data_IF_598135270723
#
_entry.id   IF_598135270723
#
_cell.length_a   1.000
_cell.length_b   1.000
_cell.length_c   1.000
_cell.angle_alpha   90.00
_cell.angle_beta   90.00
_cell.angle_gamma   90.00
#
_symmetry.space_group_name_H-M   'P 1'
#
loop_
_entity.id
_entity.type
_entity.pdbx_description
1 polymer ?
#
# COMPACT_ATOMS: atom_id res chain seq x y z
N UNK A 1 -12.06 -5.12 -0.61
CA UNK A 1 -11.11 -6.10 0.34
C UNK A 1 -10.85 -5.51 1.32
N UNK A 2 -11.55 -4.45 1.84
CA UNK A 2 -11.49 -3.88 2.98
C UNK A 2 -11.73 -4.71 3.98
N UNK A 3 -12.31 -6.11 4.57
CA UNK A 3 -12.34 -6.73 5.85
C UNK A 3 -10.97 -7.22 6.37
N UNK A 4 -10.11 -6.59 7.12
CA UNK A 4 -9.13 -7.11 7.82
C UNK A 4 -7.92 -6.68 6.96
N UNK A 5 -7.83 -5.91 5.96
CA UNK A 5 -6.47 -5.78 5.43
C UNK A 5 -5.60 -5.19 5.90
N UNK A 6 -5.75 -4.95 7.20
CA UNK A 6 -4.81 -4.03 8.81
C UNK A 6 -4.46 -5.74 8.99
N UNK A 7 -5.09 -6.60 9.29
CA UNK A 7 -4.47 -7.75 9.47
C UNK A 7 -3.68 -8.63 9.06
N UNK A 8 -4.14 -8.86 7.86
CA UNK A 8 -3.48 -9.62 6.71
C UNK A 8 -2.32 -9.08 6.05
N UNK A 9 -2.24 -7.46 5.53
CA UNK A 9 -1.53 -6.88 5.27
C UNK A 9 -0.50 -5.87 5.67
N UNK A 10 -1.10 -5.43 6.64
CA UNK A 10 -0.66 -4.13 8.22
C UNK A 10 0.24 -5.09 8.71
N UNK A 11 0.28 -5.73 9.18
CA UNK A 11 1.19 -6.91 9.65
C UNK A 11 2.03 -8.53 9.30
N UNK A 12 2.14 -7.82 7.55
CA UNK A 12 3.01 -8.97 7.15
C UNK A 12 4.67 -9.18 7.50
N UNK A 13 4.82 -10.26 7.85
CA UNK A 13 6.26 -10.60 8.66
C UNK A 13 7.65 -9.58 7.23
N UNK A 14 6.94 -10.12 6.29
CA UNK A 14 8.10 -10.18 5.00
C UNK A 14 7.41 -9.22 3.62
N UNK A 15 8.68 -8.90 3.24
CA UNK A 15 7.62 -7.85 2.02
C UNK A 15 7.50 -8.54 0.51
N UNK A 16 6.20 -8.57 -0.10
CA UNK A 16 6.09 -9.18 -1.12
C UNK A 16 7.01 -9.29 -2.48
N UNK A 17 7.53 -8.21 -2.22
CA UNK A 17 8.43 -7.50 -3.70
C UNK A 17 9.92 -8.33 -3.48
N UNK A 18 10.58 -8.25 -2.63
CA UNK A 18 11.49 -8.59 -1.80
C UNK A 18 12.28 -9.39 -1.32
N UNK A 19 11.33 -10.01 -0.81
CA UNK A 19 10.99 -11.14 0.78
C UNK A 19 12.01 -10.62 2.26
N UNK A 20 12.01 -9.53 1.70
CA UNK A 20 12.99 -9.18 3.25
C UNK A 20 11.79 -9.02 4.29
N UNK A 21 12.56 -9.50 5.63
CA UNK A 21 11.84 -9.69 6.55
C UNK A 21 11.65 -7.55 7.12
N UNK A 22 9.86 -7.51 7.20
CA UNK A 22 9.57 -6.57 7.86
C UNK A 22 8.97 -6.46 9.38
N UNK A 23 9.88 -5.80 9.97
CA UNK A 23 9.72 -6.19 11.75
C UNK A 23 8.16 -4.78 12.04
N UNK A 24 8.28 -4.80 13.06
CA UNK A 24 6.61 -3.70 13.13
C UNK A 24 7.02 -2.54 13.57
N UNK A 25 8.72 -2.33 13.50
CA UNK A 25 8.99 -0.75 13.29
C UNK A 25 8.99 -0.12 12.20
N UNK A 26 9.55 -0.88 11.02
CA UNK A 26 9.19 -1.02 9.86
C UNK A 26 8.32 -0.03 9.20
N UNK A 27 8.38 1.25 8.60
CA UNK A 27 7.46 1.85 7.74
C UNK A 27 6.78 0.70 6.08
N UNK A 28 5.64 0.71 6.07
CA UNK A 28 5.28 -0.47 5.26
C UNK A 28 4.01 0.77 4.45
N UNK A 29 3.89 0.61 3.06
CA UNK A 29 2.68 1.04 2.59
C UNK A 29 2.14 0.11 1.57
N UNK A 30 1.31 -0.07 1.07
CA UNK A 30 0.48 -0.67 -0.22
C UNK A 30 1.32 -0.53 -1.41
N UNK A 31 1.39 -1.24 -2.37
CA UNK A 31 1.58 -1.35 -3.51
C UNK A 31 0.77 -0.64 -4.85
N UNK A 32 0.48 0.57 -5.46
CA UNK A 32 0.09 0.85 -6.47
C UNK A 32 -0.07 -0.25 -7.53
N UNK A 33 0.63 -1.25 -8.12
CA UNK A 33 -0.17 -1.94 -8.65
C UNK A 33 -0.60 -3.54 -8.20
N UNK A 34 0.21 -4.17 -6.97
CA UNK A 34 -0.38 -5.31 -6.45
C UNK A 34 -1.44 -5.11 -5.39
N UNK A 35 -1.25 -3.58 -4.32
CA UNK A 35 -2.07 -3.97 -3.51
C UNK A 35 -1.59 -4.54 -1.92
N UNK A 36 -0.25 -4.96 -2.17
CA UNK A 36 0.07 -5.68 -1.74
C UNK A 36 1.30 -4.74 -0.61
N UNK A 37 1.55 -5.16 0.68
CA UNK A 37 2.26 -4.35 1.68
C UNK A 37 3.85 -4.59 1.03
N UNK A 38 4.38 -3.79 1.09
CA UNK A 38 5.96 -3.56 0.63
C UNK A 38 6.80 -2.64 1.38
N UNK A 39 8.12 -2.72 1.35
CA UNK A 39 9.08 -1.87 2.06
C UNK A 39 9.02 -0.71 1.66
N UNK A 40 9.60 0.57 2.20
CA UNK A 40 9.74 1.81 1.95
C UNK A 40 10.86 1.15 0.17
N UNK A 41 12.09 0.35 0.87
CA UNK A 41 12.84 0.85 -0.63
C UNK A 41 11.96 0.44 -2.06
N UNK A 42 11.33 -0.73 -1.83
CA UNK A 42 10.39 -1.18 -2.80
C UNK A 42 9.50 0.08 -3.36
N UNK A 43 9.02 0.61 -3.08
CA UNK A 43 8.04 2.04 -3.30
C UNK A 43 9.19 3.02 -3.77
N UNK A 44 10.37 3.17 -3.13
CA UNK A 44 10.64 3.95 -4.04
C UNK A 44 10.88 3.38 -5.25
N UNK A 45 11.24 2.35 -5.07
CA UNK A 45 11.68 1.54 -7.04
C UNK A 45 10.65 1.98 -7.91
N UNK A 46 9.72 1.60 -6.85
CA UNK A 46 7.98 1.90 -7.50
C UNK A 46 7.57 3.21 -8.27
N UNK A 47 7.80 4.06 -7.73
CA UNK A 47 8.23 5.79 -7.66
C UNK A 47 9.06 6.12 -8.44
N UNK A 48 10.30 5.20 -8.96
CA UNK A 48 10.86 5.44 -10.19
C UNK A 48 10.41 5.24 -11.33
N UNK A 49 9.24 4.17 -11.67
CA UNK A 49 8.79 3.83 -12.72
C UNK A 49 8.48 4.84 -13.67
N UNK A 50 8.57 4.96 -15.14
CA UNK A 50 7.84 6.36 -15.91
C UNK A 50 6.45 6.22 -15.70
N UNK A 51 5.29 4.97 -15.46
CA UNK A 51 4.43 4.75 -15.78
C UNK A 51 4.15 4.62 -13.56
N UNK A 52 4.56 4.96 -13.29
CA UNK A 52 3.83 5.23 -11.66
C UNK A 52 2.77 6.39 -11.72
N UNK A 53 2.90 7.00 -11.81
CA UNK A 53 2.06 8.60 -12.29
C UNK A 53 0.88 8.32 -12.90
N UNK A 54 0.76 7.68 -14.01
CA UNK A 54 -0.67 6.64 -15.01
C UNK A 54 -0.88 5.75 -13.24
N UNK A 55 -0.22 4.70 -12.98
CA UNK A 55 -0.76 3.49 -11.79
C UNK A 55 -1.12 3.98 -10.82
N UNK A 56 -0.54 5.48 -10.37
CA UNK A 56 -1.11 6.06 -9.31
C UNK A 56 -2.51 6.59 -9.53
N UNK A 57 -2.52 7.19 -10.50
CA UNK A 57 -3.84 8.12 -10.70
C UNK A 57 -5.20 6.64 -11.02
N UNK A 58 -4.76 5.84 -11.52
CA UNK A 58 -5.68 4.79 -12.03
C UNK A 58 -6.22 3.58 -10.50
N UNK A 59 -5.07 3.59 -9.67
CA UNK A 59 -5.40 2.83 -8.43
C UNK A 59 -6.23 3.70 -7.34
N UNK A 60 -5.86 4.95 -7.09
CA UNK A 60 -7.23 6.22 -6.30
C UNK A 60 -8.07 5.60 -7.37
N UNK A 61 -8.71 5.91 -8.63
CA UNK A 61 -9.84 5.88 -9.39
C UNK A 61 -10.55 4.74 -9.17
N UNK A 62 -9.61 3.43 -8.71
CA UNK A 62 -10.45 1.78 -8.63
C UNK A 62 -10.65 1.65 -7.30
N UNK A 63 -9.75 2.12 -6.77
CA UNK A 63 -9.86 2.01 -5.02
C UNK A 63 -11.54 3.24 -4.56
N UNK A 64 -11.45 4.38 -5.20
CA UNK A 64 -12.66 4.96 -4.53
C UNK A 64 -13.84 4.49 -5.40
N UNK A 65 -13.70 3.21 -6.22
CA UNK A 65 -14.91 2.80 -7.00
C UNK A 65 -14.75 1.89 -5.97
N UNK A 66 -14.32 1.14 -5.37
CA UNK A 66 -14.33 -0.17 -5.05
C UNK A 66 -15.14 0.40 -3.49
N UNK A 67 -14.11 0.71 -2.78
CA UNK A 67 -14.60 1.52 -0.97
C UNK A 67 -15.87 2.02 -0.91
N UNK A 68 -16.35 3.00 -2.59
CA UNK A 68 -17.38 3.87 -2.39
C UNK A 68 -16.96 5.07 -0.81
N UNK A 69 -15.70 5.48 -0.84
CA UNK A 69 -15.15 5.91 -0.23
C UNK A 69 -14.20 7.10 -1.03
N UNK A 70 -14.17 8.55 -0.61
CA UNK A 70 -13.39 9.61 -0.51
C UNK A 70 -11.96 9.16 -0.45
N UNK A 71 -10.90 9.05 -1.33
CA UNK A 71 -9.54 9.32 -1.37
C UNK A 71 -9.45 10.38 -0.30
N UNK A 72 -8.64 9.85 1.02
CA UNK A 72 -8.19 10.81 1.88
C UNK A 72 -8.58 10.42 3.32
N UNK A 73 -9.51 9.57 3.60
CA UNK A 73 -9.77 8.84 4.97
C UNK A 73 -9.23 7.84 5.41
N UNK A 74 -8.25 8.49 6.17
CA UNK A 74 -6.73 7.78 7.19
C UNK A 74 -6.83 6.81 7.84
N UNK A 75 -8.22 5.76 7.54
CA UNK A 75 -8.77 4.66 8.21
C UNK A 75 -8.74 3.73 6.95
N UNK A 76 -8.78 4.23 5.84
CA UNK A 76 -9.36 3.34 4.47
C UNK A 76 -8.19 2.96 3.80
N UNK A 77 -8.22 1.32 3.65
CA UNK A 77 -7.60 0.95 2.64
C UNK A 77 -6.49 1.66 1.23
N UNK A 78 -7.21 2.53 0.83
CA UNK A 78 -7.09 3.31 -0.10
C UNK A 78 -6.06 4.54 -0.34
N UNK A 79 -6.22 4.94 1.51
CA UNK A 79 -5.00 5.91 1.95
C UNK A 79 -3.79 5.17 2.30
N UNK A 80 -3.49 3.74 3.03
CA UNK A 80 -1.91 3.42 2.49
C UNK A 80 -1.14 2.91 1.62
N UNK A 81 -1.69 3.44 0.23
CA UNK A 81 -1.20 3.02 -0.74
C UNK A 81 -0.17 4.02 -1.14
N UNK A 82 -0.35 5.44 0.03
CA UNK A 82 0.49 6.78 -0.21
C UNK A 82 0.97 7.24 1.00
N UNK A 83 0.38 7.01 2.13
CA UNK A 83 0.46 7.34 3.43
C UNK A 83 1.21 5.72 3.79
N UNK A 84 2.65 6.30 4.88
CA UNK A 84 2.90 4.58 5.30
C UNK A 84 2.71 4.47 6.90
N UNK A 85 2.43 2.87 6.70
CA UNK A 85 1.69 3.07 8.40
C UNK A 85 3.08 1.31 8.66
N UNK A 86 3.02 1.51 10.02
CA UNK A 86 3.31 0.71 11.23
C UNK A 86 2.43 -0.69 11.12
N UNK A 87 3.29 -1.82 11.72
CA UNK A 87 2.35 -2.95 12.37
C UNK A 87 2.15 -2.59 14.04
N UNK A 88 0.64 -2.78 14.56
CA UNK A 88 0.37 -1.98 16.03
C UNK A 88 0.47 -3.27 16.98
#
# INVERSE_FOLDING_TARGET
MEKNWEKTLACTDQCCRCQRPLVAKDQRLLSVYDHDAICMACKQAEEKRPDYEDASKQMIAACMQETRKPYGDPASYCFHHFCPFKCK
#
